data_IF_791553631086
#
_entry.id   IF_791553631086
#
_cell.length_a   1.000
_cell.length_b   1.000
_cell.length_c   1.000
_cell.angle_alpha   90.00
_cell.angle_beta   90.00
_cell.angle_gamma   90.00
#
_symmetry.space_group_name_H-M   'P 1'
#
loop_
_entity.id
_entity.type
_entity.pdbx_description
1 polymer ?
#
# COMPACT_ATOMS: atom_id res chain seq x y z
N UNK A 1 23.86 -14.53 57.13
CA UNK A 1 24.20 -15.30 56.30
C UNK A 1 23.23 -15.50 54.87
N UNK A 2 23.15 -14.42 54.32
CA UNK A 2 21.86 -14.08 52.92
C UNK A 2 22.68 -14.12 51.86
N UNK A 3 21.95 -15.12 51.03
CA UNK A 3 22.45 -15.03 49.36
C UNK A 3 21.35 -15.08 48.57
N UNK A 4 21.03 -13.66 47.79
CA UNK A 4 19.36 -13.84 46.97
C UNK A 4 20.40 -14.29 45.66
N UNK A 5 19.20 -15.50 45.26
CA UNK A 5 19.40 -15.89 43.66
C UNK A 5 18.74 -15.16 43.21
N UNK A 6 19.70 -14.42 42.23
CA UNK A 6 19.07 -13.60 40.75
C UNK A 6 18.98 -14.45 39.50
N UNK A 7 17.30 -14.43 39.69
CA UNK A 7 17.04 -15.36 38.27
C UNK A 7 17.90 -14.35 37.28
N UNK A 8 18.69 -15.39 36.45
CA UNK A 8 19.23 -14.85 34.60
C UNK A 8 17.90 -15.46 33.79
N UNK A 9 17.70 -14.03 33.33
CA UNK A 9 16.42 -13.90 32.18
C UNK A 9 17.42 -14.06 30.58
N UNK A 10 16.63 -15.15 29.89
CA UNK A 10 17.63 -14.99 28.60
C UNK A 10 17.27 -14.30 27.43
N UNK A 11 18.71 -12.74 27.65
CA UNK A 11 18.65 -11.97 26.72
C UNK A 11 19.22 -12.48 25.19
N UNK A 12 19.37 -13.52 24.65
CA UNK A 12 19.80 -13.65 24.17
C UNK A 12 19.45 -14.18 22.86
N UNK A 13 18.08 -13.89 22.49
CA UNK A 13 17.12 -14.54 21.85
C UNK A 13 16.32 -13.01 20.80
N UNK A 14 16.60 -11.61 21.66
CA UNK A 14 15.97 -10.35 21.32
C UNK A 14 17.12 -9.65 20.50
N UNK A 15 18.30 -9.61 20.70
CA UNK A 15 19.41 -9.17 19.82
C UNK A 15 19.46 -9.58 18.38
N UNK A 16 19.44 -11.28 18.36
CA UNK A 16 19.39 -12.10 17.05
C UNK A 16 18.28 -11.46 16.29
N UNK A 17 16.87 -11.38 16.68
CA UNK A 17 15.96 -10.79 15.72
C UNK A 17 16.43 -9.48 15.76
N UNK A 18 16.22 -8.79 16.28
CA UNK A 18 17.00 -7.09 16.43
C UNK A 18 17.94 -7.18 15.35
N UNK A 19 18.63 -7.59 15.35
CA UNK A 19 19.97 -7.82 14.17
C UNK A 19 19.22 -8.30 12.66
N UNK A 20 18.57 -8.83 12.66
CA UNK A 20 18.44 -9.37 11.35
C UNK A 20 16.81 -8.25 10.47
N UNK A 21 15.97 -7.87 11.40
CA UNK A 21 14.95 -7.04 11.59
C UNK A 21 15.50 -5.42 11.10
N UNK A 22 16.84 -5.14 11.64
CA UNK A 22 17.41 -3.89 11.12
C UNK A 22 18.20 -3.80 10.26
N UNK A 23 18.55 -4.90 9.78
CA UNK A 23 19.01 -5.23 8.40
C UNK A 23 18.15 -4.75 7.09
N UNK A 24 16.61 -5.86 7.53
CA UNK A 24 15.70 -5.76 6.60
C UNK A 24 15.07 -4.43 6.16
N UNK A 25 14.83 -3.58 7.29
CA UNK A 25 14.42 -2.31 7.39
C UNK A 25 15.38 -1.33 6.48
N UNK A 26 16.42 -1.60 6.46
CA UNK A 26 17.68 -0.81 5.43
C UNK A 26 17.37 -1.50 4.32
N UNK A 27 17.36 -2.47 3.96
CA UNK A 27 16.99 -3.15 2.42
C UNK A 27 16.23 -2.76 1.73
N UNK A 28 14.74 -2.83 3.03
CA UNK A 28 12.91 -2.13 1.88
C UNK A 28 13.59 -0.68 1.93
N UNK A 29 14.50 0.47 2.22
CA UNK A 29 14.13 1.71 2.47
C UNK A 29 15.49 1.95 1.38
N UNK A 30 16.53 1.39 0.84
CA UNK A 30 16.94 0.99 -0.17
C UNK A 30 16.48 0.88 -1.58
N UNK A 31 15.72 -0.34 -1.41
CA UNK A 31 15.02 -0.67 -2.73
C UNK A 31 14.17 0.20 -3.09
N UNK A 32 13.59 0.62 -1.97
CA UNK A 32 12.01 1.73 -2.32
C UNK A 32 12.82 2.66 -2.99
N UNK A 33 14.23 3.19 -2.74
CA UNK A 33 14.88 4.57 -3.21
C UNK A 33 15.28 4.10 -4.40
N UNK A 34 16.04 2.49 -4.61
CA UNK A 34 16.18 2.05 -6.09
C UNK A 34 15.15 2.31 -7.05
N UNK A 35 13.83 1.53 -6.85
CA UNK A 35 12.61 1.44 -7.77
C UNK A 35 12.13 3.00 -7.92
N UNK A 36 12.27 4.17 -7.15
CA UNK A 36 12.07 5.59 -7.24
C UNK A 36 13.05 6.31 -8.34
N UNK A 37 14.43 5.89 -8.38
CA UNK A 37 15.43 5.99 -9.26
C UNK A 37 14.57 5.47 -10.30
N UNK A 38 14.82 4.32 -10.41
CA UNK A 38 14.57 3.67 -12.17
C UNK A 38 13.14 4.12 -12.79
N UNK A 39 11.84 4.43 -11.89
CA UNK A 39 10.97 4.77 -12.57
C UNK A 39 11.30 6.18 -13.16
N UNK A 40 11.74 7.36 -12.62
CA UNK A 40 12.69 8.69 -12.88
C UNK A 40 13.12 8.46 -13.68
N UNK A 41 14.17 7.56 -14.30
CA UNK A 41 15.03 7.41 -15.56
C UNK A 41 14.10 6.85 -16.70
N UNK A 42 12.97 6.27 -16.44
CA UNK A 42 12.32 5.79 -17.84
C UNK A 42 11.38 6.82 -17.40
N UNK A 43 11.51 7.94 -18.42
CA UNK A 43 11.08 9.75 -18.65
C UNK A 43 9.77 9.50 -18.39
N UNK A 44 8.74 8.73 -18.80
CA UNK A 44 7.06 8.81 -18.97
C UNK A 44 6.74 8.64 -17.73
N UNK A 45 7.00 7.36 -16.83
CA UNK A 45 6.64 6.46 -15.65
C UNK A 45 6.97 7.68 -14.49
N UNK A 46 7.89 8.08 -14.00
CA UNK A 46 8.17 9.08 -13.45
C UNK A 46 7.45 10.24 -12.81
N UNK A 47 7.50 10.91 -13.94
CA UNK A 47 6.17 12.10 -13.54
C UNK A 47 4.92 11.69 -13.40
N UNK A 48 4.65 10.35 -13.90
CA UNK A 48 3.12 9.85 -13.67
C UNK A 48 3.12 9.32 -11.92
N UNK A 49 4.08 8.35 -11.47
CA UNK A 49 3.84 7.65 -10.63
C UNK A 49 4.23 8.35 -9.42
N UNK A 50 5.42 9.22 -8.95
CA UNK A 50 5.92 10.19 -8.21
C UNK A 50 6.47 11.62 -8.93
N UNK A 51 5.71 12.54 -9.35
CA UNK A 51 6.16 13.61 -9.83
C UNK A 51 7.30 14.56 -9.04
N UNK A 52 6.90 14.39 -7.40
CA UNK A 52 7.40 15.52 -6.55
C UNK A 52 8.40 15.13 -6.11
N UNK A 53 8.53 13.56 -6.22
CA UNK A 53 9.96 13.11 -5.39
C UNK A 53 11.40 13.58 -5.41
N UNK A 54 11.83 13.36 -6.94
CA UNK A 54 12.87 13.96 -6.97
C UNK A 54 13.03 15.49 -6.47
N UNK A 55 12.00 16.13 -5.96
CA UNK A 55 12.12 18.00 -5.56
C UNK A 55 11.85 17.71 -4.26
N UNK A 56 11.05 16.73 -3.53
CA UNK A 56 11.41 16.53 -2.14
C UNK A 56 12.49 16.11 -1.61
N UNK A 57 13.18 15.06 -2.21
CA UNK A 57 14.51 14.46 -2.08
C UNK A 57 15.70 15.63 -1.81
N UNK A 58 15.73 16.70 -2.68
CA UNK A 58 16.63 17.62 -2.78
C UNK A 58 16.17 18.41 -1.67
N UNK A 59 15.43 19.10 -1.18
CA UNK A 59 14.71 20.10 -0.48
C UNK A 59 14.74 19.12 1.17
N UNK A 60 14.73 17.87 1.50
CA UNK A 60 14.78 17.24 2.86
C UNK A 60 16.20 16.29 2.96
N UNK A 61 16.58 15.96 2.10
CA UNK A 61 18.04 14.87 2.52
C UNK A 61 19.15 15.69 2.06
N UNK A 62 18.77 16.87 0.54
CA UNK A 62 19.87 17.20 0.46
C UNK A 62 20.58 17.02 -0.78
N UNK A 63 20.17 15.81 -1.42
CA UNK A 63 21.31 15.42 -2.28
C UNK A 63 19.78 15.10 -4.19
N UNK A 64 20.01 15.14 -4.85
CA UNK A 64 19.55 15.06 -6.08
C UNK A 64 19.61 12.95 -6.66
N UNK A 65 19.19 12.39 -6.36
CA UNK A 65 19.17 11.19 -6.46
C UNK A 65 19.25 10.57 -8.24
N UNK A 66 18.99 11.59 -9.02
CA UNK A 66 19.33 11.48 -10.66
C UNK A 66 20.74 11.99 -10.80
N UNK A 67 21.16 12.81 -10.16
CA UNK A 67 22.82 13.08 -10.59
C UNK A 67 24.11 12.05 -9.46
N UNK A 68 24.67 11.43 -10.30
CA UNK A 68 26.07 11.58 -10.12
C UNK A 68 27.25 11.86 -8.91
N UNK A 69 27.23 11.42 -7.92
CA UNK A 69 27.76 12.08 -6.57
C UNK A 69 29.30 12.75 -7.03
N UNK A 70 28.91 13.73 -6.47
CA UNK A 70 30.80 14.52 -7.27
C UNK A 70 32.05 13.50 -6.53
N UNK A 71 33.09 13.32 -7.48
CA UNK A 71 34.06 12.23 -7.30
C UNK A 71 34.58 13.71 -6.48
N UNK A 72 35.16 12.80 -5.33
CA UNK A 72 35.96 13.98 -4.28
C UNK A 72 37.71 13.04 -4.55
N UNK A 73 38.20 13.53 -4.02
CA UNK A 73 39.95 14.02 -4.44
C UNK A 73 40.51 12.73 -3.57
N UNK A 74 40.42 11.77 -4.09
CA UNK A 74 41.49 10.62 -3.63
C UNK A 74 39.83 9.92 -3.03
N UNK A 75 38.91 9.61 -3.56
CA UNK A 75 37.83 8.73 -3.59
C UNK A 75 38.44 7.43 -4.02
N UNK A 76 38.25 6.10 -4.41
CA UNK A 76 38.16 5.22 -5.18
C UNK A 76 36.97 6.08 -6.47
N UNK A 77 37.64 5.12 -7.55
CA UNK A 77 36.84 5.79 -9.27
C UNK A 77 35.57 5.19 -8.94
N UNK A 78 34.70 5.91 -8.54
CA UNK A 78 33.69 5.86 -9.23
C UNK A 78 33.12 6.12 -10.29
N UNK A 79 33.27 5.26 -11.67
CA UNK A 79 33.45 5.49 -13.03
C UNK A 79 32.31 6.50 -13.07
N UNK A 80 32.69 7.38 -14.02
CA UNK A 80 32.27 9.11 -14.77
C UNK A 80 31.01 8.52 -15.07
N UNK A 81 29.85 9.24 -14.10
CA UNK A 81 28.14 8.75 -14.37
C UNK A 81 27.52 7.71 -13.80
N UNK A 82 28.46 6.66 -12.89
CA UNK A 82 27.68 6.08 -11.60
C UNK A 82 26.52 6.81 -11.05
N UNK A 83 25.31 6.42 -11.38
CA UNK A 83 24.50 6.95 -10.46
C UNK A 83 24.43 6.56 -9.46
N UNK A 84 24.08 6.82 -7.95
CA UNK A 84 24.09 6.67 -6.51
C UNK A 84 23.45 5.48 -6.35
N UNK A 85 23.17 4.43 -6.41
CA UNK A 85 22.38 3.20 -5.60
C UNK A 85 21.51 3.25 -4.67
N UNK A 86 20.35 2.18 -4.03
CA UNK A 86 19.57 2.44 -3.21
C UNK A 86 20.43 2.29 -1.61
N UNK A 87 21.18 2.08 -1.41
CA UNK A 87 22.14 2.33 -0.41
C UNK A 87 23.18 3.51 -0.47
N UNK A 88 23.75 3.89 -1.27
CA UNK A 88 24.09 5.24 -1.17
C UNK A 88 23.41 6.42 -0.49
N UNK A 89 21.79 6.39 -1.13
CA UNK A 89 20.95 7.08 -1.07
C UNK A 89 21.23 6.63 0.14
N UNK A 90 21.19 5.83 1.01
CA UNK A 90 20.27 5.65 2.52
C UNK A 90 21.88 5.72 3.52
N UNK A 91 22.71 6.00 2.75
CA UNK A 91 23.96 6.28 3.59
C UNK A 91 23.98 7.80 3.30
N UNK A 92 23.67 8.85 2.51
CA UNK A 92 23.55 9.97 2.09
C UNK A 92 22.37 10.73 3.38
N UNK A 93 21.30 10.07 3.54
CA UNK A 93 20.36 10.47 4.44
C UNK A 93 20.67 10.11 5.96
N UNK A 94 21.49 9.12 6.13
CA UNK A 94 22.11 8.86 7.30
C UNK A 94 22.61 9.89 7.57
N UNK A 95 24.05 10.00 6.82
CA UNK A 95 25.16 11.46 7.11
C UNK A 95 24.71 12.93 7.44
N UNK A 96 23.50 13.72 6.29
CA UNK A 96 22.90 14.43 6.49
C UNK A 96 21.48 14.30 7.81
N UNK A 97 20.93 13.49 8.03
CA UNK A 97 19.92 13.50 8.62
C UNK A 97 19.56 13.08 10.14
N UNK A 98 20.28 12.09 10.44
CA UNK A 98 20.48 10.78 11.49
C UNK A 98 21.97 10.19 12.31
N UNK A 99 23.00 11.54 11.66
CA UNK A 99 23.86 11.39 12.07
C UNK A 99 25.36 10.20 11.72
N UNK A 100 24.92 9.52 10.53
CA UNK A 100 25.61 8.38 10.21
C UNK A 100 24.64 7.36 10.39
N UNK A 101 23.48 7.39 11.50
CA UNK A 101 22.46 5.86 11.26
C UNK A 101 21.64 5.95 10.28
N UNK A 102 22.26 4.84 9.78
CA UNK A 102 21.62 4.34 8.49
C UNK A 102 20.13 3.71 9.04
N UNK A 103 20.06 2.63 10.44
CA UNK A 103 18.36 2.27 10.57
C UNK A 103 17.41 3.62 11.18
N UNK A 104 18.10 4.53 11.49
CA UNK A 104 17.03 5.97 11.77
C UNK A 104 17.13 6.53 10.49
N UNK A 105 17.82 6.81 9.79
CA UNK A 105 17.66 7.17 8.05
C UNK A 105 16.78 6.41 7.62
N UNK A 106 17.09 5.13 7.32
CA UNK A 106 15.58 3.72 7.53
C UNK A 106 14.05 4.08 7.63
N UNK A 107 14.01 4.31 8.70
CA UNK A 107 12.85 4.18 9.61
C UNK A 107 12.09 5.88 9.06
N UNK A 108 13.35 6.53 8.81
CA UNK A 108 12.49 7.87 8.03
C UNK A 108 11.91 7.96 7.02
N UNK A 109 13.06 7.64 5.96
CA UNK A 109 12.37 7.29 4.76
C UNK A 109 11.13 6.66 4.59
N UNK A 110 11.02 5.47 5.22
CA UNK A 110 9.86 4.78 4.97
C UNK A 110 9.08 5.61 5.77
N UNK A 111 9.09 5.97 7.16
CA UNK A 111 8.37 6.91 7.00
C UNK A 111 7.49 8.18 6.38
N UNK A 112 8.48 8.75 5.99
CA UNK A 112 8.84 10.17 4.93
C UNK A 112 7.55 9.61 3.55
N UNK A 113 7.70 8.07 3.57
CA UNK A 113 6.92 7.71 1.95
C UNK A 113 5.31 7.59 2.73
N UNK A 114 4.86 6.71 3.98
CA UNK A 114 4.13 6.60 4.16
C UNK A 114 3.14 7.44 4.88
N UNK A 115 3.76 8.79 5.37
CA UNK A 115 2.99 10.02 5.21
C UNK A 115 3.25 11.07 4.40
N UNK A 116 3.45 10.30 3.22
CA UNK A 116 2.94 11.07 1.62
C UNK A 116 3.93 12.09 1.89
N UNK A 117 5.08 12.76 2.61
CA UNK A 117 5.84 13.39 2.98
C UNK A 117 6.78 13.91 1.62
N UNK A 118 7.21 12.81 0.85
CA UNK A 118 7.71 12.62 -0.29
C UNK A 118 7.30 12.43 -1.88
N UNK A 119 5.86 12.89 -1.33
CA UNK A 119 4.71 13.45 -2.34
C UNK A 119 3.69 12.42 -2.63
N UNK A 120 2.62 12.51 -3.77
CA UNK A 120 2.26 11.55 -3.89
C UNK A 120 2.92 10.75 -4.86
N UNK A 121 2.81 9.45 -4.62
CA UNK A 121 3.74 8.14 -5.08
C UNK A 121 2.89 6.76 -5.83
N UNK A 122 2.88 6.47 -6.52
CA UNK A 122 2.72 5.03 -7.12
C UNK A 122 3.36 3.92 -7.02
N UNK A 123 3.28 2.85 -6.00
CA UNK A 123 4.42 1.83 -6.53
C UNK A 123 4.42 0.93 -7.82
N UNK A 124 3.05 0.80 -8.41
CA UNK A 124 2.74 0.26 -9.47
C UNK A 124 1.72 0.93 -10.71
N UNK A 125 2.57 0.76 -11.57
CA UNK A 125 2.08 1.90 -13.06
C UNK A 125 1.16 0.43 -13.50
N UNK A 126 -0.14 0.59 -14.06
CA UNK A 126 -1.27 0.47 -14.55
C UNK A 126 -0.35 -0.07 -16.08
N UNK A 127 -0.43 -1.74 -16.40
CA UNK A 127 -0.24 -2.12 -17.98
C UNK A 127 -0.98 -0.99 -19.11
N UNK A 128 0.06 -0.72 -19.65
CA UNK A 128 -0.63 0.44 -20.66
C UNK A 128 -0.75 -0.72 -22.16
N UNK A 129 -1.87 -0.90 -22.01
CA UNK A 129 -2.73 -1.68 -23.33
C UNK A 129 -2.04 -0.70 -23.99
N UNK A 130 -0.77 -1.33 -25.09
CA UNK A 130 -0.71 -1.12 -26.24
C UNK A 130 -2.39 -1.80 -27.13
N UNK A 131 -2.59 -0.98 -28.21
CA UNK A 131 -4.01 -0.97 -28.79
C UNK A 131 -4.21 -2.05 -29.41
N UNK A 132 -3.24 -3.30 -30.11
CA UNK A 132 -3.80 -4.17 -30.34
C UNK A 132 -3.71 -5.94 -29.23
N UNK A 133 -3.26 -5.63 -28.18
CA UNK A 133 -3.88 -6.98 -27.17
C UNK A 133 -4.98 -6.65 -26.62
N UNK A 134 -5.93 -7.66 -26.79
CA UNK A 134 -7.06 -7.96 -26.40
C UNK A 134 -6.48 -8.35 -24.99
N UNK A 135 -6.77 -7.51 -24.04
CA UNK A 135 -6.62 -8.05 -22.59
C UNK A 135 -7.43 -9.24 -22.00
N UNK A 136 -7.15 -10.21 -21.44
CA UNK A 136 -7.93 -11.71 -21.38
C UNK A 136 -7.85 -10.92 -19.44
N UNK A 137 -8.69 -10.17 -19.36
CA UNK A 137 -9.27 -10.03 -17.86
C UNK A 137 -9.26 -10.77 -17.13
N UNK A 138 -8.13 -11.36 -16.32
CA UNK A 138 -8.18 -12.36 -15.26
C UNK A 138 -8.81 -11.92 -14.16
N UNK A 139 -9.72 -11.81 -14.01
CA UNK A 139 -10.71 -11.38 -12.94
C UNK A 139 -10.48 -12.53 -11.80
N UNK A 140 -10.11 -11.85 -11.33
CA UNK A 140 -9.48 -11.95 -9.62
C UNK A 140 -10.99 -12.21 -8.71
N UNK A 141 -11.23 -13.57 -8.79
CA UNK A 141 -12.66 -13.66 -8.00
C UNK A 141 -13.76 -12.97 -7.89
N UNK A 142 -14.78 -12.10 -8.86
CA UNK A 142 -15.83 -11.86 -8.84
C UNK A 142 -16.36 -12.93 -9.45
N UNK A 143 -16.77 -13.57 -8.41
CA UNK A 143 -17.74 -14.68 -8.21
C UNK A 143 -19.09 -14.73 -9.27
N UNK A 144 -18.90 -15.37 -10.74
CA UNK A 144 -19.69 -15.34 -11.76
C UNK A 144 -20.39 -16.79 -11.11
N UNK A 145 -21.91 -15.85 -10.91
CA UNK A 145 -22.56 -16.89 -10.20
C UNK A 145 -23.32 -17.75 -11.64
N UNK A 146 -23.04 -18.90 -11.41
CA UNK A 146 -23.33 -20.01 -12.35
C UNK A 146 -24.79 -19.59 -12.36
N UNK A 147 -25.46 -19.49 -13.57
CA UNK A 147 -26.91 -19.38 -13.48
C UNK A 147 -27.49 -20.76 -13.50
N UNK A 148 -26.97 -22.19 -13.03
CA UNK A 148 -27.48 -23.49 -13.05
C UNK A 148 -27.44 -23.29 -11.42
N UNK A 149 -26.85 -22.83 -10.63
CA UNK A 149 -27.60 -22.72 -8.68
C UNK A 149 -28.85 -22.49 -8.56
N UNK A 150 -29.29 -21.55 -9.67
CA UNK A 150 -30.29 -21.07 -9.09
C UNK A 150 -31.44 -21.11 -9.32
N UNK A 151 -31.67 -22.50 -9.59
CA UNK A 151 -33.09 -23.79 -9.45
C UNK A 151 -33.42 -24.20 -8.19
N UNK A 152 -32.16 -24.89 -8.24
CA UNK A 152 -32.19 -25.64 -6.53
C UNK A 152 -32.56 -24.79 -5.72
N UNK A 153 -31.64 -23.25 -5.85
CA UNK A 153 -32.02 -22.41 -4.21
C UNK A 153 -33.66 -22.03 -4.61
N UNK A 154 -34.38 -21.42 -5.84
CA UNK A 154 -35.69 -21.04 -6.00
C UNK A 154 -36.43 -22.53 -5.24
N UNK A 155 -36.21 -23.81 -5.78
CA UNK A 155 -37.26 -24.38 -5.49
C UNK A 155 -37.34 -24.81 -3.41
N UNK A 156 -35.96 -24.55 -3.11
CA UNK A 156 -35.44 -24.22 -1.73
C UNK A 156 -36.99 -23.08 -1.00
N UNK A 157 -36.71 -22.10 -1.47
CA UNK A 157 -37.04 -20.93 -0.64
C UNK A 157 -38.79 -21.23 -1.14
N UNK A 158 -38.91 -21.90 -2.09
CA UNK A 158 -40.57 -21.90 -2.38
C UNK A 158 -41.24 -22.60 -1.33
N UNK A 159 -40.70 -24.31 -0.74
CA UNK A 159 -40.85 -25.27 0.21
C UNK A 159 -40.64 -24.39 1.65
N UNK A 160 -40.03 -23.46 2.03
CA UNK A 160 -39.80 -22.87 3.13
C UNK A 160 -40.91 -22.06 3.57
N UNK A 161 -41.54 -21.35 2.13
CA UNK A 161 -42.64 -20.16 2.09
C UNK A 161 -43.90 -20.96 2.51
N UNK A 162 -43.76 -22.32 2.34
CA UNK A 162 -45.06 -22.78 1.94
C UNK A 162 -45.68 -23.65 3.48
N UNK A 163 -44.27 -24.15 4.23
CA UNK A 163 -43.76 -24.90 5.29
C UNK A 163 -44.04 -23.91 6.82
N UNK A 164 -43.73 -22.22 6.23
CA UNK A 164 -44.22 -20.53 6.83
C UNK A 164 -45.62 -20.75 6.78
N UNK A 165 -46.08 -20.83 5.87
CA UNK A 165 -48.12 -20.66 5.49
C UNK A 165 -48.49 -21.84 6.27
N UNK A 166 -48.30 -23.32 6.44
CA UNK A 166 -48.99 -24.04 6.92
C UNK A 166 -48.47 -23.39 8.32
N UNK A 167 -47.64 -23.19 8.95
CA UNK A 167 -47.90 -22.63 10.61
C UNK A 167 -48.25 -21.30 11.09
N UNK A 168 -48.84 -20.70 9.98
CA UNK A 168 -49.56 -20.04 10.86
C UNK A 168 -48.70 -18.31 10.77
N UNK A 169 -47.07 -18.51 10.26
CA UNK A 169 -46.46 -17.22 10.60
C UNK A 169 -46.87 -15.96 9.33
N UNK A 170 -47.42 -15.26 9.89
CA UNK A 170 -47.58 -14.02 8.88
C UNK A 170 -46.11 -13.54 8.66
N UNK A 171 -45.74 -13.83 7.11
CA UNK A 171 -45.03 -12.83 6.14
C UNK A 171 -45.45 -11.73 6.00
N UNK A 172 -44.17 -11.12 6.03
CA UNK A 172 -43.93 -9.48 5.66
C UNK A 172 -44.41 -9.32 4.35
N UNK A 173 -45.55 -8.18 3.86
CA UNK A 173 -45.62 -8.33 2.54
C UNK A 173 -44.75 -7.43 1.71
N UNK A 174 -44.00 -8.15 1.06
CA UNK A 174 -42.59 -8.00 -0.25
C UNK A 174 -43.68 -7.61 -0.96
N UNK A 175 -43.68 -6.85 -1.37
CA UNK A 175 -45.23 -6.20 -2.57
C UNK A 175 -44.86 -6.90 -3.82
N UNK A 176 -45.71 -7.25 -4.28
CA UNK A 176 -45.59 -7.62 -5.83
C UNK A 176 -45.50 -6.14 -6.75
N UNK A 177 -44.71 -6.15 -7.18
CA UNK A 177 -44.41 -5.01 -8.62
C UNK A 177 -44.96 -5.57 -9.59
N UNK A 178 -45.99 -5.90 -10.22
CA UNK A 178 -46.77 -6.40 -11.60
C UNK A 178 -46.78 -4.96 -12.00
N UNK A 179 -45.94 -3.91 -12.53
CA UNK A 179 -46.53 -3.15 -14.12
C UNK A 179 -47.20 -1.66 -13.59
N UNK A 180 -46.28 -0.53 -14.03
CA UNK A 180 -46.77 0.48 -14.67
C UNK A 180 -46.65 1.80 -13.39
N UNK A 181 -46.12 2.98 -14.10
CA UNK A 181 -46.56 4.28 -14.11
C UNK A 181 -45.50 5.25 -13.13
N UNK A 182 -44.57 5.95 -13.72
CA UNK A 182 -44.77 7.20 -13.40
C UNK A 182 -44.52 8.10 -11.65
N UNK A 183 -43.80 8.71 -11.66
CA UNK A 183 -43.52 9.87 -11.17
C UNK A 183 -44.11 10.43 -9.29
N UNK A 184 -42.98 10.13 -8.86
CA UNK A 184 -42.77 11.33 -7.99
C UNK A 184 -41.25 11.09 -6.94
N UNK A 185 -40.41 11.83 -7.12
CA UNK A 185 -39.21 12.24 -6.76
C UNK A 185 -39.64 13.15 -5.70
N UNK A 186 -40.49 12.97 -4.55
CA UNK A 186 -40.30 13.60 -3.47
C UNK A 186 -38.88 12.90 -2.86
N UNK A 187 -37.90 14.21 -2.61
CA UNK A 187 -36.58 14.75 -1.48
C UNK A 187 -38.10 14.16 -0.33
N UNK A 188 -37.04 13.27 0.00
CA UNK A 188 -36.79 13.29 1.76
C UNK A 188 -36.30 11.93 2.51
N UNK A 189 -34.96 12.16 3.16
CA UNK A 189 -34.28 11.03 3.88
C UNK A 189 -32.78 10.27 3.01
N UNK A 190 -32.37 11.55 2.67
CA UNK A 190 -30.65 11.31 2.63
C UNK A 190 -30.19 10.78 3.96
N UNK A 191 -30.05 9.45 4.61
CA UNK A 191 -29.78 9.33 5.59
C UNK A 191 -28.26 8.11 5.46
N UNK A 192 -27.24 9.41 5.53
CA UNK A 192 -26.26 9.55 5.13
C UNK A 192 -25.10 10.43 5.13
N UNK A 193 -25.22 10.95 6.10
CA UNK A 193 -23.74 12.01 6.79
C UNK A 193 -23.60 11.43 8.21
N UNK A 194 -22.89 10.49 8.60
CA UNK A 194 -22.32 10.39 9.24
C UNK A 194 -21.22 11.07 9.88
N UNK A 195 -21.52 12.54 10.74
CA UNK A 195 -20.69 13.49 11.66
C UNK A 195 -19.97 11.87 12.71
N UNK A 196 -18.76 11.69 12.16
CA UNK A 196 -17.87 11.20 12.69
C UNK A 196 -16.89 12.34 13.63
N UNK A 197 -17.27 12.80 14.62
CA UNK A 197 -16.36 13.48 15.27
C UNK A 197 -15.47 12.42 16.57
N UNK A 198 -14.06 12.53 16.59
CA UNK A 198 -13.04 11.48 16.93
C UNK A 198 -12.95 11.50 18.26
N UNK A 199 -12.13 10.46 18.18
CA UNK A 199 -11.18 10.34 19.52
C UNK A 199 -10.20 9.55 18.84
#
# INVERSE_FOLDING_TARGET
IFIPVLKIFPQQNFLHNALHWCSFVQAVAAHLCQILQNFHLNEDKGKITAPHWRKKCLQRYGFDPLVPPPVLPGGMENEEGVLMTGEDMLYAVADVTCRGDTENAARKILQDFRSGRMGSMTLQVAPTLKDDEEVEYVSNGEDTYSEMDTIEDEERALAALEEAKERGLELPNLGKSEDDAESKISEQNAIGRGQFDGW
#
